data_IF_771455672405
#
_entry.id   IF_771455672405
#
_cell.length_a   1.000
_cell.length_b   1.000
_cell.length_c   1.000
_cell.angle_alpha   90.00
_cell.angle_beta   90.00
_cell.angle_gamma   90.00
#
_symmetry.space_group_name_H-M   'P 1'
#
loop_
_entity.id
_entity.type
_entity.pdbx_description
1 polymer ?
#
# COMPACT_ATOMS: atom_id res chain seq x y z
N UNK A 1 -8.61 19.67 -31.58
CA UNK A 1 -7.92 20.57 -30.92
C UNK A 1 -7.03 20.32 -29.82
N UNK A 2 -5.85 20.26 -30.18
CA UNK A 2 -4.68 18.98 -29.26
C UNK A 2 -4.71 20.19 -28.13
N UNK A 3 -4.78 19.26 -26.77
CA UNK A 3 -4.74 19.88 -25.31
C UNK A 3 -3.21 20.63 -25.27
N UNK A 4 -3.02 21.02 -24.53
CA UNK A 4 -1.30 22.12 -24.40
C UNK A 4 -0.46 21.14 -23.40
N UNK A 5 0.29 20.86 -23.77
CA UNK A 5 1.44 20.40 -23.20
C UNK A 5 1.54 20.89 -21.40
N UNK A 6 1.28 19.45 -20.82
CA UNK A 6 1.43 19.51 -19.46
C UNK A 6 2.63 20.42 -19.21
N UNK A 7 2.73 21.10 -17.87
CA UNK A 7 4.24 21.35 -17.96
C UNK A 7 4.93 20.44 -17.04
N UNK A 8 5.32 19.51 -17.23
CA UNK A 8 5.55 18.44 -16.02
C UNK A 8 5.91 17.52 -17.22
N UNK A 9 6.49 17.80 -18.29
CA UNK A 9 6.75 16.59 -19.88
C UNK A 9 8.27 16.73 -19.50
N UNK A 10 9.05 17.48 -18.79
CA UNK A 10 10.77 17.97 -18.68
C UNK A 10 11.43 16.87 -17.90
N UNK A 11 10.39 16.36 -17.04
CA UNK A 11 11.34 15.20 -15.80
C UNK A 11 11.78 14.16 -17.16
N UNK A 12 12.66 14.21 -17.87
CA UNK A 12 13.16 13.07 -18.14
C UNK A 12 13.80 12.10 -17.67
N UNK A 13 14.07 10.56 -17.99
CA UNK A 13 14.64 9.74 -17.31
C UNK A 13 16.31 10.13 -16.93
N UNK A 14 16.42 10.86 -16.09
CA UNK A 14 16.91 11.10 -15.08
C UNK A 14 17.10 9.69 -14.04
N UNK A 15 17.23 8.50 -14.36
CA UNK A 15 17.80 7.24 -13.46
C UNK A 15 18.95 8.34 -12.70
N UNK A 16 18.57 8.71 -11.10
CA UNK A 16 19.46 8.75 -10.26
C UNK A 16 20.60 8.21 -10.38
N UNK A 17 21.95 8.93 -10.97
CA UNK A 17 22.90 8.33 -10.99
C UNK A 17 23.26 7.18 -10.45
N UNK A 18 23.65 6.18 -10.57
CA UNK A 18 23.70 4.76 -9.91
C UNK A 18 24.91 4.80 -8.74
N UNK A 19 25.06 6.19 -8.11
CA UNK A 19 25.99 6.41 -7.07
C UNK A 19 25.90 7.86 -6.29
N UNK A 20 25.18 8.48 -6.60
CA UNK A 20 24.62 9.56 -5.94
C UNK A 20 23.36 9.13 -5.00
N UNK A 21 23.13 8.50 -3.96
CA UNK A 21 22.82 8.16 -2.90
C UNK A 21 23.42 8.71 -1.87
N UNK A 22 22.53 10.57 -1.78
CA UNK A 22 22.72 10.91 -0.41
C UNK A 22 22.55 9.90 1.07
N UNK A 23 23.68 9.65 1.79
CA UNK A 23 23.64 8.65 2.69
C UNK A 23 22.83 9.43 3.41
N UNK A 24 21.65 9.04 3.19
CA UNK A 24 19.95 9.24 4.20
C UNK A 24 20.28 7.99 5.24
N UNK A 25 20.16 8.81 6.32
CA UNK A 25 20.33 7.95 7.50
C UNK A 25 19.48 6.96 7.44
N UNK A 26 19.67 5.77 8.39
CA UNK A 26 18.74 4.47 8.20
C UNK A 26 17.36 5.07 8.58
N UNK A 27 16.16 4.34 7.89
CA UNK A 27 14.66 5.23 8.19
C UNK A 27 14.07 5.88 7.10
N UNK A 28 15.07 6.92 6.46
CA UNK A 28 15.17 8.03 6.11
C UNK A 28 14.05 7.42 4.45
N UNK A 29 12.74 8.11 4.62
CA UNK A 29 12.03 8.14 2.72
C UNK A 29 11.62 9.06 2.57
N UNK A 30 11.78 9.44 1.16
CA UNK A 30 11.30 10.55 0.65
C UNK A 30 10.18 10.13 -0.33
N UNK A 31 8.80 10.69 -0.29
CA UNK A 31 8.00 10.62 -1.41
C UNK A 31 8.25 11.02 -2.38
N UNK A 32 7.71 10.76 -3.51
CA UNK A 32 7.96 11.00 -4.83
C UNK A 32 7.10 11.02 -5.68
N UNK A 33 6.49 11.41 -6.98
CA UNK A 33 5.63 11.59 -8.10
C UNK A 33 5.10 9.81 -8.27
N UNK A 34 6.01 8.88 -8.04
CA UNK A 34 5.80 7.10 -8.34
C UNK A 34 5.51 6.55 -7.20
N UNK A 35 5.81 7.37 -5.75
CA UNK A 35 6.19 6.73 -4.59
C UNK A 35 6.50 6.81 -3.38
N UNK A 36 7.65 5.66 -3.09
CA UNK A 36 8.48 6.24 -1.84
C UNK A 36 9.79 5.86 -2.16
N UNK A 37 11.12 6.72 -1.95
CA UNK A 37 12.51 6.51 -2.31
C UNK A 37 13.26 6.66 -0.35
N UNK A 38 13.96 5.50 -0.21
CA UNK A 38 14.19 4.00 -1.19
C UNK A 38 13.14 3.29 -0.88
N UNK A 39 12.82 2.38 -1.81
CA UNK A 39 11.26 1.65 -2.51
C UNK A 39 11.19 1.01 -1.28
N UNK A 40 12.89 -0.21 -1.05
CA UNK A 40 12.96 -1.24 -0.42
C UNK A 40 12.19 -0.84 1.05
N UNK A 41 12.82 -0.07 1.77
CA UNK A 41 12.50 0.72 2.95
C UNK A 41 11.08 0.92 3.09
N UNK A 42 10.94 1.38 2.39
CA UNK A 42 9.65 1.80 2.60
C UNK A 42 8.18 0.99 2.37
N UNK A 43 8.58 -0.06 1.40
CA UNK A 43 7.51 -1.28 1.22
C UNK A 43 7.82 -1.97 2.68
N UNK A 44 8.62 -2.13 2.99
CA UNK A 44 9.01 -3.02 4.22
C UNK A 44 8.06 -2.29 5.17
N UNK A 45 8.46 -1.37 5.82
CA UNK A 45 7.78 -0.29 6.77
C UNK A 45 6.60 -0.76 6.91
N UNK A 46 5.68 -0.28 5.56
CA UNK A 46 4.23 -0.41 5.53
C UNK A 46 3.88 -1.92 5.49
N UNK A 47 4.45 -2.98 5.05
CA UNK A 47 4.40 -4.36 5.36
C UNK A 47 4.01 -5.06 6.77
N UNK A 48 5.21 -3.94 7.45
CA UNK A 48 5.48 -4.34 8.85
C UNK A 48 4.23 -3.44 9.81
N UNK A 49 3.74 -2.55 9.21
CA UNK A 49 2.57 -1.63 10.07
C UNK A 49 1.57 -2.68 9.22
N UNK A 50 1.06 -3.07 8.39
CA UNK A 50 -0.02 -4.05 7.70
C UNK A 50 0.16 -5.47 8.44
N UNK A 51 0.77 -5.87 9.50
CA UNK A 51 0.74 -7.07 10.25
C UNK A 51 -0.29 -7.05 11.22
N UNK A 52 -0.36 -6.08 11.46
CA UNK A 52 -1.84 -6.08 12.50
C UNK A 52 -3.17 -6.13 11.99
N UNK A 53 -3.01 -5.85 10.51
CA UNK A 53 -4.58 -5.57 9.78
C UNK A 53 -4.32 -7.43 9.63
N UNK A 54 -3.60 -8.07 9.96
CA UNK A 54 -3.74 -10.15 9.62
C UNK A 54 -3.96 -10.70 11.03
N UNK A 55 -4.48 -9.55 11.75
CA UNK A 55 -5.49 -10.07 13.48
C UNK A 55 -6.83 -10.13 12.54
N UNK A 56 -7.34 -9.24 11.98
CA UNK A 56 -8.67 -8.98 12.12
C UNK A 56 -9.39 -9.48 10.75
N UNK A 57 -9.99 -9.99 10.46
CA UNK A 57 -10.62 -10.65 9.53
C UNK A 57 -11.39 -9.64 8.23
N UNK A 58 -10.62 -8.37 7.95
CA UNK A 58 -11.07 -7.84 7.11
C UNK A 58 -11.03 -7.98 5.40
N UNK A 59 -11.75 -7.88 4.45
CA UNK A 59 -11.38 -8.91 3.08
C UNK A 59 -11.01 -7.42 2.62
N UNK A 60 -11.28 -5.71 2.87
CA UNK A 60 -10.62 -5.01 2.04
C UNK A 60 -9.74 -3.48 2.96
N UNK A 61 -9.05 -2.79 2.13
CA UNK A 61 -8.52 -1.77 3.12
C UNK A 61 -9.21 -0.74 3.40
N UNK A 62 -10.69 -0.62 3.03
CA UNK A 62 -11.56 -0.24 2.93
C UNK A 62 -12.76 -0.16 4.11
N UNK A 63 -12.88 -1.43 4.12
CA UNK A 63 -13.40 -2.21 5.48
C UNK A 63 -12.74 -1.28 6.53
N UNK A 64 -11.85 -0.98 6.95
CA UNK A 64 -10.89 -0.57 7.76
C UNK A 64 -11.45 1.07 7.95
N UNK A 65 -11.96 1.35 9.29
CA UNK A 65 -12.67 2.64 9.64
C UNK A 65 -11.43 3.60 9.29
N UNK A 66 -11.40 4.70 8.79
CA UNK A 66 -10.50 5.62 7.90
C UNK A 66 -9.57 6.17 9.26
N UNK A 67 -10.49 6.25 10.71
CA UNK A 67 -9.49 6.48 12.34
C UNK A 67 -8.74 5.98 12.52
N UNK A 68 -9.06 4.34 12.16
CA UNK A 68 -7.79 3.36 12.77
C UNK A 68 -6.69 3.47 11.64
N UNK A 69 -7.16 3.76 10.45
CA UNK A 69 -5.45 3.80 9.27
C UNK A 69 -5.15 4.86 9.49
N UNK A 70 -5.82 5.71 9.75
CA UNK A 70 -4.70 6.98 10.24
C UNK A 70 -3.87 7.54 11.65
N UNK A 71 -4.79 7.05 12.24
CA UNK A 71 -4.28 6.88 13.97
C UNK A 71 -3.49 5.68 14.20
N UNK A 72 -3.17 4.28 13.82
CA UNK A 72 -2.80 3.32 13.99
C UNK A 72 -2.18 2.96 13.43
N UNK A 73 -1.92 2.87 11.56
CA UNK A 73 -1.64 2.63 10.85
C UNK A 73 -0.38 3.97 10.31
N UNK A 74 -0.99 4.63 10.09
CA UNK A 74 -0.20 5.69 9.60
C UNK A 74 0.70 5.84 11.16
N UNK A 75 0.21 6.44 11.77
CA UNK A 75 1.68 7.21 13.10
C UNK A 75 1.63 5.48 13.48
N UNK A 76 1.92 4.53 13.24
CA UNK A 76 3.18 3.29 13.15
C UNK A 76 3.77 3.37 12.32
N UNK A 77 3.95 3.88 11.26
CA UNK A 77 4.20 3.68 10.22
C UNK A 77 5.26 5.36 10.30
N UNK A 78 4.66 6.19 10.75
CA UNK A 78 6.05 7.42 11.26
C UNK A 78 6.34 7.14 12.21
N UNK A 79 6.19 6.28 13.49
CA UNK A 79 6.88 5.83 14.22
C UNK A 79 8.38 4.75 13.76
N UNK A 80 8.32 4.08 12.37
CA UNK A 80 9.57 3.07 11.50
C UNK A 80 10.17 4.08 10.55
N UNK A 81 9.70 5.39 9.79
CA UNK A 81 10.36 6.01 9.18
C UNK A 81 10.45 7.36 8.99
N UNK A 82 11.50 8.29 8.75
CA UNK A 82 11.73 9.49 8.86
C UNK A 82 11.59 10.30 7.75
N UNK A 83 10.95 11.29 7.38
CA UNK A 83 11.19 11.99 6.40
C UNK A 83 11.48 13.58 6.33
N UNK A 84 12.06 14.27 5.42
CA UNK A 84 12.69 15.87 5.47
C UNK A 84 10.79 16.66 5.01
N UNK A 85 10.58 18.04 4.96
CA UNK A 85 9.54 18.32 5.01
C UNK A 85 8.67 18.69 3.92
N UNK A 86 8.58 17.02 3.00
CA UNK A 86 7.62 17.25 2.22
C UNK A 86 6.07 17.25 2.83
N UNK A 87 5.10 17.70 2.72
CA UNK A 87 3.83 17.76 2.89
C UNK A 87 3.68 16.06 3.65
N UNK A 88 3.20 16.19 4.72
CA UNK A 88 2.75 14.94 5.59
C UNK A 88 1.26 14.15 4.83
N UNK A 89 0.41 15.07 4.38
CA UNK A 89 -0.27 14.62 3.51
C UNK A 89 0.00 13.83 2.59
N UNK A 90 0.76 14.16 1.17
CA UNK A 90 1.15 13.45 0.39
C UNK A 90 1.49 12.30 0.96
N UNK A 91 2.26 12.52 2.20
CA UNK A 91 3.43 10.62 2.41
C UNK A 91 2.17 10.03 2.92
N UNK A 92 0.78 10.43 3.49
CA UNK A 92 -0.13 9.84 4.02
C UNK A 92 -1.08 8.85 3.03
N UNK A 93 -1.36 10.05 1.63
CA UNK A 93 -1.98 9.45 0.64
C UNK A 93 -1.05 8.27 -0.30
N UNK A 94 0.16 8.47 -0.27
CA UNK A 94 1.07 7.51 -0.76
C UNK A 94 1.16 6.42 0.21
N UNK A 95 1.02 6.43 1.02
CA UNK A 95 0.66 5.51 2.21
C UNK A 95 -0.40 4.61 2.19
N UNK A 96 -1.38 5.77 2.60
CA UNK A 96 -2.61 4.32 2.12
C UNK A 96 -3.05 3.89 0.55
N UNK A 97 -2.40 4.03 -0.71
CA UNK A 97 -2.38 4.07 -1.98
C UNK A 97 -1.40 2.96 -1.91
N UNK A 98 -0.10 2.82 -1.60
CA UNK A 98 0.24 1.46 -1.11
C UNK A 98 0.31 0.31 -0.34
N UNK A 99 -0.50 1.03 0.75
CA UNK A 99 -0.90 -0.24 1.46
C UNK A 99 -1.94 -1.37 1.27
N UNK A 100 -3.07 -0.22 0.66
CA UNK A 100 -4.30 -0.81 -0.18
C UNK A 100 -3.56 -1.83 -1.10
N UNK A 101 -2.74 -1.48 -2.43
CA UNK A 101 -2.59 -2.51 -3.15
C UNK A 101 -1.75 -3.41 -2.66
N UNK A 102 -0.47 -3.20 -1.18
CA UNK A 102 0.16 -4.53 -1.18
C UNK A 102 -1.42 -5.08 -0.14
N UNK A 103 -2.05 -5.06 0.57
CA UNK A 103 -2.75 -5.83 1.14
C UNK A 103 -3.43 -6.64 -0.04
N UNK A 104 -3.67 -5.77 -1.26
CA UNK A 104 -4.94 -6.70 -2.01
C UNK A 104 -3.64 -7.33 -3.05
N UNK A 105 -2.71 -7.18 -2.92
CA UNK A 105 -1.58 -8.56 -3.93
C UNK A 105 -1.61 -9.81 -2.71
N UNK A 106 -1.58 -9.47 -1.61
CA UNK A 106 -0.83 -10.20 -0.86
C UNK A 106 -2.30 -11.61 -0.70
N UNK A 107 -3.84 -10.82 -0.57
CA UNK A 107 -4.67 -11.93 -0.45
C UNK A 107 -5.17 -12.12 -2.14
N UNK A 108 -4.64 -11.44 -3.17
CA UNK A 108 -4.84 -11.95 -4.70
C UNK A 108 -3.77 -13.13 -4.80
N UNK A 109 -2.41 -13.18 -4.26
CA UNK A 109 -1.53 -14.13 -4.44
C UNK A 109 -1.67 -15.75 -3.15
N UNK A 110 -2.16 -15.28 -2.24
CA UNK A 110 -2.89 -16.28 -1.46
C UNK A 110 -4.28 -16.95 -2.21
N UNK A 111 -5.18 -16.43 -2.29
CA UNK A 111 -6.24 -17.13 -3.09
C UNK A 111 -5.59 -17.48 -4.43
N UNK A 112 -5.03 -17.33 -5.24
CA UNK A 112 -4.29 -17.97 -6.52
C UNK A 112 -3.61 -19.41 -6.35
N UNK A 113 -2.45 -19.49 -5.20
CA UNK A 113 -1.89 -20.20 -4.78
C UNK A 113 -2.95 -21.53 -3.79
N UNK A 114 -4.18 -20.81 -3.12
CA UNK A 114 -4.76 -21.63 -2.34
C UNK A 114 -4.21 -21.53 -0.94
N UNK A 115 -3.18 -21.22 -0.69
CA UNK A 115 -1.76 -20.73 0.40
C UNK A 115 -2.20 -20.12 1.18
N UNK A 116 -2.25 -20.34 2.64
CA UNK A 116 -2.29 -19.26 4.02
C UNK A 116 -0.68 -18.91 3.51
N UNK A 117 -1.04 -17.47 3.81
CA UNK A 117 0.17 -16.25 4.42
C UNK A 117 0.32 -17.21 5.85
N UNK A 118 1.88 -17.44 5.97
CA UNK A 118 2.57 -17.75 7.29
C UNK A 118 1.81 -16.96 8.27
N UNK A 119 1.91 -15.46 8.22
CA UNK A 119 1.74 -14.55 9.06
C UNK A 119 -0.03 -14.07 9.52
N UNK A 120 -0.92 -15.32 8.90
CA UNK A 120 -2.20 -15.41 9.13
C UNK A 120 -2.57 -16.51 10.19
N UNK A 121 -3.60 -16.53 10.79
CA UNK A 121 -3.58 -17.91 11.77
C UNK A 121 -4.73 -18.58 10.63
N UNK A 122 -4.47 -19.64 11.32
CA UNK A 122 -5.90 -21.00 10.65
C UNK A 122 -7.20 -20.64 10.93
N UNK A 123 -7.45 -20.14 11.96
CA UNK A 123 -9.01 -20.04 12.33
C UNK A 123 -9.66 -18.39 11.74
N UNK A 124 -8.59 -17.56 11.64
CA UNK A 124 -8.97 -16.12 10.66
C UNK A 124 -8.66 -16.61 9.30
N UNK A 125 -7.89 -17.52 8.74
CA UNK A 125 -7.95 -17.48 7.43
C UNK A 125 -8.83 -18.16 6.85
N UNK A 126 -9.57 -19.40 7.86
CA UNK A 126 -10.69 -19.90 7.22
C UNK A 126 -11.89 -19.25 7.07
N UNK A 127 -12.03 -17.94 8.24
CA UNK A 127 -12.74 -16.79 8.44
C UNK A 127 -13.27 -16.19 6.97
N UNK A 128 -11.67 -15.59 6.96
CA UNK A 128 -11.31 -14.59 5.61
C UNK A 128 -11.55 -15.53 4.33
N UNK A 129 -11.32 -16.74 4.00
CA UNK A 129 -12.42 -17.24 2.98
C UNK A 129 -14.20 -17.37 2.59
N UNK A 130 -14.11 -17.50 3.89
CA UNK A 130 -15.84 -18.04 4.39
C UNK A 130 -16.44 -16.31 3.65
N UNK A 131 -15.32 -14.92 4.27
CA UNK A 131 -15.70 -13.99 3.41
C UNK A 131 -15.53 -13.36 1.89
N UNK A 132 -14.46 -14.13 1.52
CA UNK A 132 -14.20 -14.38 0.37
C UNK A 132 -15.45 -14.69 -0.85
N UNK A 133 -15.83 -16.04 -0.50
CA UNK A 133 -16.88 -16.50 -1.01
C UNK A 133 -18.01 -16.05 -0.66
N UNK A 134 -18.61 -15.28 -0.25
CA UNK A 134 -19.68 -14.64 -0.14
C UNK A 134 -19.79 -13.85 -1.08
N UNK A 135 -21.30 -14.07 -2.03
CA UNK A 135 -21.38 -13.49 -3.05
C UNK A 135 -21.17 -11.59 -3.34
N UNK A 136 -22.00 -10.94 -2.30
CA UNK A 136 -21.43 -9.44 -1.99
C UNK A 136 -20.07 -9.44 -2.55
N UNK A 137 -19.37 -9.81 -1.71
CA UNK A 137 -18.05 -9.57 -1.83
C UNK A 137 -17.06 -9.52 -3.55
N UNK A 138 -17.92 -11.07 -3.95
CA UNK A 138 -17.63 -11.27 -5.24
C UNK A 138 -18.46 -10.78 -6.28
N UNK A 139 -19.18 -9.96 -6.17
CA UNK A 139 -20.04 -9.11 -6.90
C UNK A 139 -19.70 -7.77 -6.99
N UNK A 140 -18.92 -7.15 -5.82
CA UNK A 140 -18.60 -6.03 -5.30
C UNK A 140 -16.91 -6.10 -6.22
N UNK A 141 -16.27 -7.26 -6.38
CA UNK A 141 -15.00 -7.55 -7.37
C UNK A 141 -15.45 -7.55 -8.64
N UNK A 142 -16.32 -8.30 -9.16
CA UNK A 142 -16.60 -8.62 -10.79
C UNK A 142 -16.83 -6.69 -11.27
N UNK A 143 -17.54 -5.95 -10.67
CA UNK A 143 -18.07 -4.95 -10.77
C UNK A 143 -16.83 -4.08 -10.63
N UNK A 144 -15.88 -3.98 -10.33
CA UNK A 144 -14.64 -3.33 -10.17
C UNK A 144 -13.95 -3.75 -11.08
N UNK A 145 -13.62 -4.99 -11.66
CA UNK A 145 -12.97 -5.72 -13.11
C UNK A 145 -13.54 -5.28 -14.00
N UNK A 146 -14.81 -5.25 -14.39
CA UNK A 146 -16.16 -4.68 -15.41
C UNK A 146 -15.71 -2.67 -15.65
N UNK A 147 -15.61 -2.18 -14.48
CA UNK A 147 -15.20 -0.61 -14.57
C UNK A 147 -13.57 -0.39 -14.81
N UNK A 148 -13.23 -1.47 -15.13
CA UNK A 148 -11.56 -1.07 -15.13
C UNK A 148 -11.30 -1.78 -16.95
N UNK A 149 -12.17 -3.00 -17.43
CA UNK A 149 -11.99 -2.46 -18.95
C UNK A 149 -12.25 -1.64 -19.98
#
# INVERSE_FOLDING_TARGET
>A
MPIPDSPYEDLKEDALPDGLLPDLPPGWIMPTAKGFFPPKEASKNITNTLKDVFRHPVTSYHQIDEEIRNNVFFERFRTLVKWDPAPEEQVKVLFHCKASKRLSDIFSQARKQNKRPSRIGPELWETLLALFDNPEEKNKREKAKENRA
#
